data_IF_302228622125
#
_entry.id   IF_302228622125
#
_cell.length_a   1.000
_cell.length_b   1.000
_cell.length_c   1.000
_cell.angle_alpha   90.00
_cell.angle_beta   90.00
_cell.angle_gamma   90.00
#
_symmetry.space_group_name_H-M   'P 1'
#
loop_
_entity.id
_entity.type
_entity.pdbx_description
1 polymer ?
#
# COMPACT_ATOMS: atom_id res chain seq x y z
N UNK A 1 -36.73 1.05 -43.49
CA UNK A 1 -36.07 2.49 -42.91
C UNK A 1 -34.90 2.73 -43.10
N UNK A 2 -34.48 3.15 -44.31
CA UNK A 2 -32.58 3.65 -44.03
C UNK A 2 -32.69 4.88 -43.02
N UNK A 3 -32.33 4.79 -42.14
CA UNK A 3 -32.06 6.21 -41.26
C UNK A 3 -30.66 6.88 -41.45
N UNK A 4 -30.88 7.97 -41.59
CA UNK A 4 -29.90 8.87 -41.88
C UNK A 4 -28.12 8.62 -41.51
N UNK A 5 -28.16 7.40 -40.82
CA UNK A 5 -26.54 6.83 -40.03
C UNK A 5 -26.54 5.78 -40.98
N UNK A 6 -26.77 5.29 -41.65
CA UNK A 6 -26.94 4.66 -42.94
C UNK A 6 -26.03 5.03 -44.24
N UNK A 7 -25.53 6.08 -44.25
CA UNK A 7 -25.11 7.28 -45.45
C UNK A 7 -23.90 7.66 -44.85
N UNK A 8 -23.46 7.29 -43.23
CA UNK A 8 -22.08 7.47 -43.23
C UNK A 8 -21.29 6.55 -42.70
N UNK A 9 -20.66 5.76 -43.51
CA UNK A 9 -20.01 4.36 -43.08
C UNK A 9 -19.03 4.52 -42.29
N UNK A 10 -18.31 5.96 -42.26
CA UNK A 10 -16.64 5.87 -41.32
C UNK A 10 -18.02 6.53 -39.86
N UNK A 11 -18.53 7.32 -39.93
CA UNK A 11 -19.16 7.45 -38.70
C UNK A 11 -19.63 6.20 -38.09
N UNK A 12 -20.18 5.37 -38.38
CA UNK A 12 -20.86 4.09 -38.04
C UNK A 12 -20.01 3.48 -37.36
N UNK A 13 -18.99 3.20 -38.05
CA UNK A 13 -17.43 2.68 -37.97
C UNK A 13 -17.01 3.07 -36.45
N UNK A 14 -16.76 4.38 -36.92
CA UNK A 14 -16.15 4.92 -35.51
C UNK A 14 -17.15 4.40 -34.20
N UNK A 15 -18.60 4.96 -34.34
CA UNK A 15 -19.64 4.39 -33.49
C UNK A 15 -19.19 2.93 -32.68
N UNK A 16 -19.09 2.23 -33.79
CA UNK A 16 -19.33 0.92 -33.29
C UNK A 16 -17.60 0.41 -32.46
N UNK A 17 -16.68 1.28 -32.90
CA UNK A 17 -15.25 1.12 -31.84
C UNK A 17 -15.64 1.66 -30.73
N UNK A 18 -16.24 2.92 -30.62
CA UNK A 18 -16.67 3.86 -29.00
C UNK A 18 -17.66 2.84 -28.57
N UNK A 19 -18.89 2.18 -29.49
CA UNK A 19 -19.66 1.30 -27.94
C UNK A 19 -19.25 -0.18 -27.75
N UNK A 20 -18.13 -0.57 -29.06
CA UNK A 20 -17.19 -1.77 -28.49
C UNK A 20 -16.00 -1.52 -27.38
N UNK A 21 -15.15 -0.41 -27.06
CA UNK A 21 -14.83 0.09 -26.52
C UNK A 21 -15.25 0.45 -24.90
N UNK A 22 -16.21 0.78 -25.02
CA UNK A 22 -17.66 1.00 -23.80
C UNK A 22 -18.02 -0.57 -22.96
N UNK A 23 -18.27 -1.44 -24.20
CA UNK A 23 -18.56 -2.53 -23.88
C UNK A 23 -17.38 -3.29 -22.64
N UNK A 24 -16.08 -3.06 -23.46
CA UNK A 24 -14.82 -3.53 -22.95
C UNK A 24 -14.90 -3.05 -21.23
N UNK A 25 -14.86 -1.87 -21.45
CA UNK A 25 -14.45 -1.07 -19.96
C UNK A 25 -15.60 -1.06 -19.27
N UNK A 26 -16.95 -1.70 -19.72
CA UNK A 26 -18.20 -2.00 -18.60
C UNK A 26 -18.21 -3.48 -17.81
N UNK A 27 -17.38 -4.24 -18.91
CA UNK A 27 -17.04 -5.92 -18.45
C UNK A 27 -16.10 -5.72 -17.31
N UNK A 28 -14.95 -4.96 -17.82
CA UNK A 28 -13.39 -4.74 -17.36
C UNK A 28 -13.86 -4.21 -15.56
N UNK A 29 -15.16 -3.19 -15.71
CA UNK A 29 -15.53 -2.26 -14.42
C UNK A 29 -15.77 -3.63 -13.44
N UNK A 30 -17.02 -4.22 -14.10
CA UNK A 30 -17.65 -5.28 -14.14
C UNK A 30 -16.66 -6.22 -12.94
N UNK A 31 -15.94 -6.72 -13.17
CA UNK A 31 -14.44 -7.86 -12.86
C UNK A 31 -14.01 -6.92 -11.95
N UNK A 32 -13.88 -5.68 -11.92
CA UNK A 32 -13.03 -5.15 -11.06
C UNK A 32 -14.03 -4.64 -9.60
N UNK A 33 -14.87 -4.47 -9.75
CA UNK A 33 -15.47 -3.93 -8.59
C UNK A 33 -16.07 -4.78 -7.98
N UNK A 34 -16.42 -6.34 -8.40
CA UNK A 34 -16.56 -7.73 -7.77
C UNK A 34 -15.20 -7.86 -7.43
N UNK A 35 -14.36 -7.87 -7.91
CA UNK A 35 -12.70 -8.01 -7.26
C UNK A 35 -12.76 -7.43 -5.46
N UNK A 36 -12.98 -6.22 -5.95
CA UNK A 36 -12.40 -5.27 -4.55
C UNK A 36 -13.00 -5.54 -3.78
N UNK A 37 -14.98 -5.61 -3.96
CA UNK A 37 -15.87 -6.18 -2.98
C UNK A 37 -15.56 -7.52 -2.16
N UNK A 38 -15.10 -8.30 -3.33
CA UNK A 38 -15.17 -9.79 -2.54
C UNK A 38 -13.44 -9.94 -1.56
N UNK A 39 -12.91 -8.81 -1.93
CA UNK A 39 -11.40 -8.58 -1.02
C UNK A 39 -11.81 -8.20 0.04
N UNK A 40 -13.34 -7.23 0.23
CA UNK A 40 -13.58 -6.88 1.71
C UNK A 40 -14.11 -7.56 2.45
N UNK A 41 -13.42 -8.25 3.37
CA UNK A 41 -14.34 -9.17 4.61
C UNK A 41 -15.14 -8.34 5.25
N UNK A 42 -15.17 -6.85 5.62
CA UNK A 42 -15.55 -6.04 6.54
C UNK A 42 -16.97 -5.23 5.84
N UNK A 43 -17.54 -5.92 4.66
CA UNK A 43 -18.83 -5.70 3.80
C UNK A 43 -19.98 -6.79 4.05
N UNK A 44 -20.87 -6.40 4.51
CA UNK A 44 -22.16 -7.57 4.59
C UNK A 44 -22.54 -7.91 3.07
N UNK A 45 -22.67 -9.03 2.99
CA UNK A 45 -22.99 -9.26 1.37
C UNK A 45 -24.61 -9.15 0.69
N UNK A 46 -25.21 -8.28 1.31
CA UNK A 46 -26.42 -7.51 1.19
C UNK A 46 -26.18 -6.68 0.29
N UNK A 47 -25.45 -5.76 0.98
CA UNK A 47 -24.34 -4.27 0.70
C UNK A 47 -23.91 -4.35 -0.74
N UNK A 48 -22.98 -5.72 -0.72
CA UNK A 48 -22.22 -6.24 -2.09
C UNK A 48 -23.06 -6.24 -3.44
N UNK A 49 -23.94 -7.14 -3.01
CA UNK A 49 -25.22 -7.23 -4.27
C UNK A 49 -25.84 -5.98 -4.67
N UNK A 50 -26.42 -5.41 -3.78
CA UNK A 50 -26.47 -3.56 -4.08
C UNK A 50 -26.07 -2.89 -4.70
N UNK A 51 -24.97 -3.07 -4.35
CA UNK A 51 -23.61 -2.27 -4.98
C UNK A 51 -23.49 -2.64 -6.35
N UNK A 52 -23.62 -3.73 -6.28
CA UNK A 52 -23.22 -4.85 -7.92
C UNK A 52 -24.35 -4.07 -9.04
N UNK A 53 -25.32 -4.31 -8.06
CA UNK A 53 -26.57 -3.87 -9.15
C UNK A 53 -26.55 -2.18 -9.87
N UNK A 54 -26.15 -1.78 -8.75
CA UNK A 54 -26.02 -0.05 -8.83
C UNK A 54 -25.53 0.10 -9.76
N UNK A 55 -24.00 -0.33 -9.85
CA UNK A 55 -22.83 -0.20 -10.96
C UNK A 55 -23.20 -0.28 -12.38
N UNK A 56 -23.89 -1.67 -12.35
CA UNK A 56 -24.82 -2.53 -13.54
C UNK A 56 -25.83 -1.53 -14.09
N UNK A 57 -26.39 -1.05 -13.43
CA UNK A 57 -28.16 0.23 -14.06
C UNK A 57 -26.82 1.71 -14.72
N UNK A 58 -26.21 2.20 -13.86
CA UNK A 58 -26.08 3.38 -13.93
C UNK A 58 -24.16 3.31 -13.63
N UNK A 59 -23.49 3.38 -14.60
CA UNK A 59 -22.15 3.17 -14.48
C UNK A 59 -21.45 4.32 -13.71
N UNK A 60 -21.93 5.03 -14.32
CA UNK A 60 -21.22 6.67 -13.95
C UNK A 60 -21.75 7.27 -12.75
N UNK A 61 -23.00 7.03 -12.17
CA UNK A 61 -23.55 7.45 -10.91
C UNK A 61 -22.51 6.86 -9.92
N UNK A 62 -23.02 4.91 -10.05
CA UNK A 62 -22.62 4.15 -9.43
C UNK A 62 -21.20 4.04 -9.10
N UNK A 63 -19.81 4.73 -10.01
CA UNK A 63 -18.48 4.71 -9.88
C UNK A 63 -18.23 5.97 -8.75
N UNK A 64 -19.15 7.17 -8.86
CA UNK A 64 -18.68 8.60 -8.58
C UNK A 64 -19.71 8.16 -6.46
N UNK A 65 -20.68 7.54 -6.54
CA UNK A 65 -21.37 7.18 -5.48
C UNK A 65 -20.59 5.93 -4.13
N UNK A 66 -19.81 5.25 -4.90
CA UNK A 66 -18.70 4.54 -4.44
C UNK A 66 -17.71 4.72 -3.86
N UNK A 67 -17.12 6.24 -5.19
CA UNK A 67 -15.88 6.60 -4.35
C UNK A 67 -15.97 7.60 -2.94
N UNK A 68 -17.76 8.20 -2.92
CA UNK A 68 -18.07 9.02 -1.85
C UNK A 68 -18.09 7.73 -0.67
N UNK A 69 -19.10 6.94 -0.86
CA UNK A 69 -19.59 6.04 0.45
C UNK A 69 -17.87 5.31 1.25
N UNK A 70 -17.44 5.01 -0.35
CA UNK A 70 -15.84 3.91 0.44
C UNK A 70 -15.02 4.31 0.35
N UNK A 71 -14.61 5.78 -0.18
CA UNK A 71 -13.47 6.59 -0.07
C UNK A 71 -12.52 6.65 1.11
N UNK A 72 -13.31 6.77 2.15
CA UNK A 72 -13.37 7.36 3.64
C UNK A 72 -12.47 6.26 4.37
N UNK A 73 -12.59 4.67 3.94
CA UNK A 73 -12.13 3.75 4.25
C UNK A 73 -10.78 3.38 3.54
N UNK A 74 -10.48 4.09 2.38
CA UNK A 74 -9.50 4.17 1.81
C UNK A 74 -8.16 5.16 2.48
N UNK A 75 -8.55 6.25 2.93
CA UNK A 75 -8.00 7.23 3.38
C UNK A 75 -7.86 6.79 5.49
N UNK A 76 -8.42 6.45 5.94
CA UNK A 76 -8.08 5.80 7.08
C UNK A 76 -6.79 4.95 6.88
N UNK A 77 -7.21 4.10 6.07
CA UNK A 77 -5.97 2.69 4.92
C UNK A 77 -4.49 3.46 5.25
N UNK A 78 -4.44 4.82 4.19
CA UNK A 78 -3.38 5.14 3.70
C UNK A 78 -2.53 6.00 4.77
N UNK A 79 -3.18 6.58 6.03
CA UNK A 79 -3.31 6.44 7.38
C UNK A 79 -2.47 6.10 8.00
N UNK A 80 -3.26 4.51 8.19
CA UNK A 80 -2.50 3.87 9.31
C UNK A 80 -0.95 3.14 8.52
N UNK A 81 -1.10 2.72 7.15
CA UNK A 81 -0.21 2.33 6.19
C UNK A 81 0.81 3.50 6.40
N UNK A 82 1.07 4.94 6.45
CA UNK A 82 1.68 5.86 6.54
C UNK A 82 2.46 5.64 8.14
N UNK A 83 1.27 5.73 9.24
CA UNK A 83 1.89 5.33 10.73
C UNK A 83 2.80 3.77 10.84
N UNK A 84 2.35 3.13 9.52
CA UNK A 84 3.21 2.07 10.26
C UNK A 84 4.56 1.75 9.60
N UNK A 85 4.86 2.97 8.58
CA UNK A 85 5.75 3.04 7.79
C UNK A 85 6.98 3.82 8.59
N UNK A 86 6.39 4.89 9.10
CA UNK A 86 6.86 5.62 10.03
C UNK A 86 7.41 5.13 11.60
N UNK A 87 6.36 4.20 11.97
CA UNK A 87 7.06 3.30 13.24
C UNK A 87 8.25 2.27 12.79
N UNK A 88 7.84 1.93 11.87
CA UNK A 88 9.32 0.80 10.96
C UNK A 88 10.79 1.60 10.84
N UNK A 89 10.57 3.16 10.41
CA UNK A 89 11.45 3.73 10.21
C UNK A 89 12.11 4.29 11.46
N UNK A 90 11.03 4.53 12.20
CA UNK A 90 11.55 5.41 13.95
C UNK A 90 12.34 3.89 14.63
N UNK A 91 11.81 2.63 14.59
CA UNK A 91 12.74 1.62 15.20
C UNK A 91 13.62 1.68 14.45
N UNK A 92 13.65 1.41 13.34
CA UNK A 92 15.45 1.44 12.94
C UNK A 92 16.32 3.12 13.07
N UNK A 93 15.70 3.99 13.26
CA UNK A 93 17.07 4.94 13.44
C UNK A 93 17.24 4.83 15.17
N UNK A 94 16.10 4.37 15.85
CA UNK A 94 16.32 4.20 17.22
C UNK A 94 17.58 3.21 17.45
N UNK A 95 17.38 1.80 16.45
CA UNK A 95 18.22 0.85 16.76
C UNK A 95 20.07 1.23 16.29
N UNK A 96 20.58 2.05 15.33
CA UNK A 96 21.21 2.58 14.75
C UNK A 96 21.79 3.54 15.36
N UNK A 97 20.92 4.55 16.07
CA UNK A 97 21.46 5.89 16.87
C UNK A 97 20.99 5.72 18.28
N UNK A 98 21.30 4.88 18.68
CA UNK A 98 21.70 4.28 20.15
C UNK A 98 22.80 4.37 20.63
N UNK A 99 23.72 5.20 20.14
CA UNK A 99 25.57 4.86 20.56
C UNK A 99 25.61 4.70 22.16
N UNK A 100 24.63 5.06 22.76
CA UNK A 100 24.72 4.71 24.48
C UNK A 100 24.76 3.19 24.77
N UNK A 101 24.29 2.48 24.21
CA UNK A 101 24.07 1.51 24.81
C UNK A 101 25.22 0.08 24.08
N UNK A 102 25.38 0.27 22.87
CA UNK A 102 26.30 -0.59 22.02
C UNK A 102 27.84 -0.34 22.90
N UNK A 103 28.01 1.31 23.07
CA UNK A 103 29.50 1.33 23.88
C UNK A 103 29.92 0.38 24.62
N UNK A 104 28.67 0.64 25.55
CA UNK A 104 29.00 -0.33 27.28
C UNK A 104 29.16 -1.69 27.24
N UNK A 105 28.26 -2.18 26.05
CA UNK A 105 28.20 -3.92 25.73
C UNK A 105 29.71 -3.78 25.22
N UNK A 106 30.13 -2.67 24.14
CA UNK A 106 31.47 -3.08 23.62
C UNK A 106 32.76 -3.33 24.57
N UNK A 107 32.48 -1.96 25.89
CA UNK A 107 33.74 -2.42 26.48
C UNK A 107 33.20 -3.63 27.51
N UNK A 108 32.12 -4.52 27.43
CA UNK A 108 32.05 -5.21 28.60
C UNK A 108 32.46 -6.62 28.01
N UNK A 109 32.64 -7.00 26.88
CA UNK A 109 32.68 -7.77 25.94
C UNK A 109 34.36 -7.72 25.26
N UNK A 110 35.09 -6.58 25.23
CA UNK A 110 36.72 -6.35 25.28
C UNK A 110 37.19 -6.96 26.64
N UNK A 111 36.41 -6.52 27.92
CA UNK A 111 36.70 -6.86 29.38
C UNK A 111 36.87 -8.53 29.34
N UNK A 112 35.97 -9.25 28.74
CA UNK A 112 35.74 -10.61 28.79
C UNK A 112 36.91 -11.15 28.06
N UNK A 113 37.81 -10.80 26.76
CA UNK A 113 38.66 -11.09 26.09
C UNK A 113 39.97 -10.76 26.83
N UNK A 114 39.77 -9.84 27.95
CA UNK A 114 40.96 -9.45 28.81
C UNK A 114 40.77 -10.47 29.93
N UNK A 115 40.08 -11.16 30.09
CA UNK A 115 39.87 -12.03 31.33
C UNK A 115 40.14 -13.39 30.61
N UNK A 116 39.97 -13.49 29.83
CA UNK A 116 39.87 -14.74 28.70
C UNK A 116 42.36 -14.63 28.50
N UNK A 117 42.37 -13.76 27.94
CA UNK A 117 43.79 -13.54 28.09
C UNK A 117 44.07 -13.08 26.24
N UNK A 118 42.71 -13.34 25.47
CA UNK A 118 43.33 -13.39 24.38
C UNK A 118 43.23 -11.53 23.69
N UNK A 119 43.28 -10.56 24.68
CA UNK A 119 43.61 -9.37 24.68
C UNK A 119 44.94 -8.69 25.45
N UNK A 120 45.44 -7.92 25.53
CA UNK A 120 46.11 -7.46 26.54
C UNK A 120 46.00 -5.59 27.16
N UNK A 121 46.17 -5.61 28.59
CA UNK A 121 45.76 -4.39 29.27
C UNK A 121 46.04 -3.41 28.39
N UNK A 122 46.67 -3.02 27.59
CA UNK A 122 47.10 -2.24 27.01
C UNK A 122 46.37 -1.79 25.33
N UNK A 123 45.90 -2.96 24.92
CA UNK A 123 44.56 -3.23 24.14
C UNK A 123 43.55 -2.91 24.23
N UNK A 124 43.04 -3.57 25.47
CA UNK A 124 41.58 -2.85 26.55
C UNK A 124 41.51 -1.74 26.36
N UNK A 125 42.55 -0.81 27.21
CA UNK A 125 42.54 0.99 27.11
C UNK A 125 42.76 1.38 25.82
N UNK A 126 42.63 1.15 24.78
CA UNK A 126 42.66 1.52 23.59
C UNK A 126 41.36 1.49 22.89
N UNK A 127 41.03 0.48 22.99
CA UNK A 127 39.07 -0.10 22.79
C UNK A 127 38.15 1.14 23.94
N UNK A 128 38.84 1.45 24.95
CA UNK A 128 37.48 1.77 26.24
C UNK A 128 38.04 3.56 25.60
N UNK A 129 38.42 3.58 25.39
CA UNK A 129 39.23 5.41 24.40
C UNK A 129 38.14 5.15 23.23
N UNK A 130 38.48 4.23 22.58
CA UNK A 130 37.49 4.62 20.92
C UNK A 130 36.16 5.01 21.22
N UNK A 131 35.57 3.84 22.46
CA UNK A 131 34.30 3.96 22.86
C UNK A 131 33.67 5.34 23.62
N UNK A 132 34.67 5.44 24.36
CA UNK A 132 34.23 6.51 25.38
C UNK A 132 34.33 7.77 24.59
N UNK A 133 34.74 8.26 23.11
CA UNK A 133 35.08 9.30 22.23
C UNK A 133 33.66 9.63 21.71
#
# INVERSE_FOLDING_TARGET
MRTAADDYPLLDLMWTFVLFFALMVYFWLVVTVFGDLFRRHDTSGWAKTAWAVFVLVVPLIGSLTYLITQGRAMADRNVQQADRARQGTDAYIRSVAAPGLHGIDEIARAKGLLDEGAISQEEFEQLKRRVLV
#
